data_IF_739945978202
#
_entry.id   IF_739945978202
#
_cell.length_a   1.000
_cell.length_b   1.000
_cell.length_c   1.000
_cell.angle_alpha   90.00
_cell.angle_beta   90.00
_cell.angle_gamma   90.00
#
_symmetry.space_group_name_H-M   'P 1'
#
loop_
_entity.id
_entity.type
_entity.pdbx_description
1 polymer ?
#
# COMPACT_ATOMS: atom_id res chain seq x y z
N UNK A 1 -19.73 13.04 -21.08
CA UNK A 1 -19.22 11.73 -21.14
C UNK A 1 -17.57 12.11 -20.49
N UNK A 2 -16.81 12.65 -21.38
CA UNK A 2 -15.27 12.71 -20.76
C UNK A 2 -15.28 13.23 -19.06
N UNK A 3 -16.42 14.36 -18.69
CA UNK A 3 -16.24 15.28 -17.76
C UNK A 3 -16.84 14.56 -17.15
N UNK A 4 -18.43 13.65 -17.52
CA UNK A 4 -18.29 12.41 -16.35
C UNK A 4 -17.52 11.29 -15.58
N UNK A 5 -16.18 10.86 -17.20
CA UNK A 5 -15.41 10.29 -16.53
C UNK A 5 -14.51 10.94 -15.53
N UNK A 6 -14.27 12.17 -15.76
CA UNK A 6 -13.53 12.68 -14.47
C UNK A 6 -14.66 13.36 -13.36
N UNK A 7 -15.59 13.26 -13.08
CA UNK A 7 -16.18 13.49 -12.12
C UNK A 7 -16.50 12.01 -10.82
N UNK A 8 -16.76 11.08 -12.06
CA UNK A 8 -16.39 9.80 -11.44
C UNK A 8 -15.47 9.68 -10.87
N UNK A 9 -14.24 9.68 -11.28
CA UNK A 9 -13.14 9.39 -10.92
C UNK A 9 -12.74 10.24 -9.51
N UNK A 10 -12.83 11.64 -9.56
CA UNK A 10 -12.77 12.78 -8.47
C UNK A 10 -13.47 12.41 -7.43
N UNK A 11 -14.66 11.65 -7.41
CA UNK A 11 -15.57 11.12 -6.61
C UNK A 11 -14.52 9.51 -6.23
N UNK A 12 -14.22 8.97 -6.83
CA UNK A 12 -13.47 7.38 -6.88
C UNK A 12 -12.28 8.21 -5.99
N UNK A 13 -11.55 9.13 -6.04
CA UNK A 13 -10.23 9.59 -5.30
C UNK A 13 -10.62 10.19 -4.22
N UNK A 14 -12.34 11.26 -3.82
CA UNK A 14 -12.05 11.32 -2.68
C UNK A 14 -12.16 10.00 -1.47
N UNK A 15 -13.10 8.95 -2.27
CA UNK A 15 -13.34 7.43 -1.86
C UNK A 15 -11.79 6.95 -1.04
N UNK A 16 -10.61 7.21 -2.13
CA UNK A 16 -9.38 6.96 -1.92
C UNK A 16 -8.88 7.33 -0.49
N UNK A 17 -8.80 8.66 -0.02
CA UNK A 17 -8.83 9.20 1.01
C UNK A 17 -9.29 8.29 2.48
N UNK A 18 -10.72 8.10 2.03
CA UNK A 18 -11.27 6.88 3.04
C UNK A 18 -10.71 5.76 3.26
N UNK A 19 -10.31 4.94 1.55
CA UNK A 19 -9.49 4.14 2.24
C UNK A 19 -8.23 4.59 2.61
N UNK A 20 -7.47 5.05 2.32
CA UNK A 20 -5.89 5.41 2.82
C UNK A 20 -6.47 5.55 4.31
N UNK A 21 -7.15 5.96 4.59
CA UNK A 21 -7.69 6.20 6.53
C UNK A 21 -8.38 4.66 6.83
N UNK A 22 -8.71 3.88 6.49
CA UNK A 22 -9.05 2.56 6.33
C UNK A 22 -7.61 1.93 7.02
N UNK A 23 -6.99 2.11 5.55
CA UNK A 23 -5.50 1.21 5.59
C UNK A 23 -4.70 2.01 6.67
N UNK A 24 -4.78 3.04 6.77
CA UNK A 24 -3.89 3.94 7.71
C UNK A 24 -4.38 3.47 9.09
N UNK A 25 -5.36 2.69 9.84
CA UNK A 25 -6.06 2.36 11.07
C UNK A 25 -5.79 0.83 11.17
N UNK A 26 -5.60 0.32 9.80
CA UNK A 26 -5.48 -1.44 9.65
C UNK A 26 -3.98 -1.33 10.01
N UNK A 27 -3.53 -1.11 9.45
CA UNK A 27 -1.48 -1.19 9.58
C UNK A 27 -1.31 -0.93 10.88
N UNK A 28 -2.00 0.58 11.42
CA UNK A 28 -1.68 0.93 12.84
C UNK A 28 -2.00 -0.32 13.74
N UNK A 29 -3.04 -0.70 13.41
CA UNK A 29 -3.68 -1.80 14.54
C UNK A 29 -2.85 -3.13 14.34
N UNK A 30 -2.15 -3.27 13.05
CA UNK A 30 -1.29 -4.24 12.48
C UNK A 30 0.30 -4.32 13.39
N UNK A 31 0.59 -2.98 13.52
CA UNK A 31 1.87 -2.78 14.09
C UNK A 31 2.15 -3.14 15.19
N UNK A 32 0.98 -3.51 16.17
CA UNK A 32 1.03 -3.99 17.07
C UNK A 32 1.08 -5.16 17.58
N UNK A 33 1.34 -6.21 16.33
CA UNK A 33 1.03 -7.69 16.38
C UNK A 33 2.57 -7.86 15.49
N UNK A 34 3.54 -7.13 14.85
CA UNK A 34 4.19 -6.78 14.41
C UNK A 34 4.99 -8.22 13.26
N UNK A 35 3.64 -8.42 11.99
CA UNK A 35 3.71 -9.64 11.41
C UNK A 35 3.93 -8.70 9.79
N UNK A 36 4.92 -8.73 9.17
CA UNK A 36 5.03 -8.10 7.84
C UNK A 36 3.73 -8.63 6.58
N UNK A 37 3.49 -10.24 6.89
CA UNK A 37 2.38 -10.81 5.60
C UNK A 37 1.24 -10.35 6.34
N UNK A 38 0.92 -10.45 7.48
CA UNK A 38 -0.33 -9.91 7.77
C UNK A 38 -0.48 -8.27 7.47
N UNK A 39 0.52 -7.51 7.56
CA UNK A 39 0.30 -6.32 6.33
C UNK A 39 0.42 -6.02 5.11
N UNK A 40 1.15 -7.07 4.69
CA UNK A 40 1.00 -6.72 3.14
C UNK A 40 -0.40 -7.77 2.68
N UNK A 41 -0.83 -8.67 3.31
CA UNK A 41 -2.33 -9.11 3.06
C UNK A 41 -3.26 -8.45 2.65
N UNK A 42 -3.38 -7.66 4.21
CA UNK A 42 -4.15 -6.20 4.17
C UNK A 42 -3.95 -5.57 3.14
N UNK A 43 -2.94 -4.89 2.83
CA UNK A 43 -3.13 -3.96 1.88
C UNK A 43 -3.60 -4.64 0.38
N UNK A 44 -3.39 -5.77 0.13
CA UNK A 44 -3.75 -6.54 -1.06
C UNK A 44 -5.29 -6.95 -1.17
N UNK A 45 -5.79 -6.92 0.25
CA UNK A 45 -7.22 -6.92 0.61
C UNK A 45 -7.63 -5.52 0.04
N UNK A 46 -7.55 -4.66 0.28
CA UNK A 46 -8.25 -3.43 0.33
C UNK A 46 -7.66 -2.57 -1.26
N UNK A 47 -6.41 -3.16 -1.40
CA UNK A 47 -6.02 -2.14 -2.61
C UNK A 47 -6.13 -2.84 -4.09
N UNK A 48 -5.81 -4.33 -3.85
CA UNK A 48 -5.56 -4.97 -4.67
C UNK A 48 -3.84 -5.93 -5.18
N UNK A 49 -3.47 -6.31 -5.35
CA UNK A 49 -2.02 -6.72 -5.62
C UNK A 49 -1.10 -6.16 -6.26
N UNK A 50 -2.16 -6.00 -7.30
CA UNK A 50 -0.60 -4.40 -8.65
C UNK A 50 -0.87 -3.50 -7.28
N UNK A 51 -1.59 -2.75 -7.18
CA UNK A 51 -1.37 -1.13 -6.26
C UNK A 51 -0.91 -1.31 -5.17
N UNK A 52 -0.82 -2.60 -4.20
CA UNK A 52 0.34 -2.77 -3.52
C UNK A 52 1.68 -3.18 -3.56
N UNK A 53 1.89 -3.67 -4.80
CA UNK A 53 3.22 -4.03 -5.45
C UNK A 53 4.20 -2.39 -5.55
N UNK A 54 3.31 -1.35 -6.38
CA UNK A 54 3.52 -0.43 -7.07
C UNK A 54 3.96 0.78 -6.11
N UNK A 55 2.78 0.68 -4.29
CA UNK A 55 3.15 1.62 -3.61
C UNK A 55 4.58 1.05 -3.11
N UNK A 56 4.70 -0.31 -2.71
CA UNK A 56 5.92 -0.82 -2.07
C UNK A 56 6.99 -0.36 -2.91
N UNK A 57 6.99 -0.26 -4.27
CA UNK A 57 7.89 -0.14 -5.21
C UNK A 57 8.64 1.56 -5.02
N UNK A 58 7.57 2.38 -4.98
CA UNK A 58 7.61 3.83 -4.92
C UNK A 58 8.16 4.37 -3.19
N UNK A 59 7.52 3.30 -1.80
CA UNK A 59 8.89 3.61 -0.95
C UNK A 59 10.13 2.76 -0.97
N UNK A 60 10.49 1.89 -1.77
CA UNK A 60 11.77 1.39 -1.74
C UNK A 60 12.24 2.39 -2.66
N UNK A 61 12.46 2.75 -3.19
CA UNK A 61 12.37 3.68 -4.54
C UNK A 61 13.08 5.01 -3.76
N UNK A 62 11.88 5.61 -2.83
CA UNK A 62 11.82 7.13 -2.30
C UNK A 62 12.93 6.15 -0.94
N UNK A 63 13.20 5.64 -0.35
CA UNK A 63 13.83 5.78 0.48
C UNK A 63 15.40 4.64 0.26
N UNK A 64 15.37 4.77 -0.99
CA UNK A 64 16.86 3.94 -1.69
C UNK A 64 17.03 2.80 -1.00
N UNK A 65 16.30 1.84 -0.74
CA UNK A 65 16.36 0.20 -0.72
C UNK A 65 17.08 -0.44 -1.63
N UNK A 66 17.02 -0.25 -2.95
CA UNK A 66 17.15 -0.84 -4.24
C UNK A 66 16.52 -1.77 -4.22
N UNK A 67 15.01 -2.38 -4.10
CA UNK A 67 14.73 -3.72 -4.02
C UNK A 67 13.78 -3.29 -4.70
N UNK A 68 13.47 -4.46 -5.77
CA UNK A 68 12.47 -4.06 -6.85
C UNK A 68 11.40 -4.95 -6.65
N UNK A 69 10.51 -4.64 -6.23
CA UNK A 69 9.18 -5.38 -5.79
C UNK A 69 8.68 -5.94 -7.04
N UNK A 70 8.87 -7.53 -7.07
CA UNK A 70 8.13 -8.23 -8.21
C UNK A 70 7.68 -9.38 -8.18
N UNK A 71 7.79 -9.85 -6.97
CA UNK A 71 7.65 -11.12 -5.75
C UNK A 71 6.29 -10.12 -4.54
N UNK A 72 6.20 -11.50 -4.11
CA UNK A 72 5.60 -11.44 -2.47
C UNK A 72 6.65 -11.37 -1.59
N UNK A 73 7.97 -11.75 -1.84
CA UNK A 73 9.18 -11.73 -0.53
C UNK A 73 9.82 -10.16 -1.07
N UNK A 74 9.76 -9.84 -1.91
CA UNK A 74 10.37 -8.76 -2.43
C UNK A 74 9.31 -7.46 -1.71
N UNK A 75 8.16 -7.81 -1.29
CA UNK A 75 7.03 -6.83 -0.90
C UNK A 75 8.07 -6.67 0.73
N UNK A 76 7.51 -7.69 1.10
CA UNK A 76 7.77 -8.32 2.43
C UNK A 76 8.99 -7.77 3.01
N UNK A 77 10.20 -8.16 1.87
CA UNK A 77 11.29 -7.04 2.37
C UNK A 77 11.27 -5.62 2.87
N UNK A 78 10.76 -5.50 1.96
CA UNK A 78 10.45 -3.24 1.65
C UNK A 78 9.58 -3.49 3.18
N UNK A 79 8.18 -3.80 3.18
CA UNK A 79 7.59 -3.72 4.57
C UNK A 79 8.58 -4.22 5.88
N UNK A 80 9.41 -4.96 6.02
CA UNK A 80 10.71 -5.33 7.32
C UNK A 80 11.71 -4.28 7.13
N UNK A 81 12.64 -3.74 6.13
CA UNK A 81 13.12 -2.74 5.93
C UNK A 81 12.27 -1.36 6.54
N UNK A 82 11.12 -1.05 6.40
CA UNK A 82 10.65 -0.11 7.27
C UNK A 82 10.34 0.23 8.63
N UNK A 83 10.34 -0.97 9.34
CA UNK A 83 10.84 -1.31 11.14
C UNK A 83 11.99 -0.96 11.73
N UNK A 84 12.99 -1.14 10.80
CA UNK A 84 15.12 -1.02 11.59
C UNK A 84 14.78 -0.02 11.70
N UNK A 85 14.35 1.33 11.56
CA UNK A 85 14.41 3.01 12.17
C UNK A 85 13.46 3.11 13.44
#
# INVERSE_FOLDING_TARGET
MAEEILAVLKRKYGFLSIILESIGQAVRELEKNDDPEEIYRTMTVFLGEFPTKKILQDIADEKGLGIRVRTTEDALTVIRSLKER
#
